data_IF_379179274834
#
_entry.id   IF_379179274834
#
_cell.length_a   1.000
_cell.length_b   1.000
_cell.length_c   1.000
_cell.angle_alpha   90.00
_cell.angle_beta   90.00
_cell.angle_gamma   90.00
#
_symmetry.space_group_name_H-M   'P 1'
#
loop_
_entity.id
_entity.type
_entity.pdbx_description
1 polymer ?
#
# COMPACT_ATOMS: atom_id res chain seq x y z
N UNK A 1 2.95 53.88 -12.59
CA UNK A 1 1.61 53.71 -11.57
C UNK A 1 2.10 51.85 -11.00
N UNK A 2 2.24 52.47 -9.58
CA UNK A 2 2.52 51.56 -8.86
C UNK A 2 1.55 50.15 -8.73
N UNK A 3 1.71 49.00 -8.80
CA UNK A 3 0.31 47.92 -8.11
C UNK A 3 0.20 48.01 -6.68
N UNK A 4 -1.29 48.64 -6.71
CA UNK A 4 -1.61 48.28 -5.14
C UNK A 4 -1.77 46.89 -4.45
N UNK A 5 -1.46 46.86 -2.70
CA UNK A 5 -1.22 45.32 -2.62
C UNK A 5 -2.18 45.15 -1.50
N UNK A 6 -3.25 43.87 -1.95
CA UNK A 6 -3.72 43.93 -1.04
C UNK A 6 -3.37 43.04 0.22
N UNK A 7 -3.72 43.59 1.65
CA UNK A 7 -3.23 42.43 2.97
C UNK A 7 -3.91 41.61 3.13
N UNK A 8 -3.39 40.28 2.93
CA UNK A 8 -3.74 39.02 3.69
C UNK A 8 -3.71 38.89 4.75
N UNK A 9 -5.24 39.50 5.46
CA UNK A 9 -5.78 39.31 6.93
C UNK A 9 -5.56 37.77 7.30
N UNK A 10 -4.64 37.72 8.13
CA UNK A 10 -4.53 36.16 8.88
C UNK A 10 -5.91 35.74 9.34
N UNK A 11 -6.27 34.44 9.04
CA UNK A 11 -7.44 34.36 9.69
C UNK A 11 -7.08 32.73 10.41
N UNK A 12 -6.30 33.09 11.48
CA UNK A 12 -6.01 31.50 12.04
C UNK A 12 -7.48 30.61 12.89
N UNK A 13 -7.09 29.45 11.64
CA UNK A 13 -8.23 28.62 11.80
C UNK A 13 -7.86 27.88 13.39
N UNK A 14 -8.64 27.82 14.25
CA UNK A 14 -8.29 27.01 15.54
C UNK A 14 -9.02 25.67 15.67
N UNK A 15 -7.82 25.06 15.37
CA UNK A 15 -8.17 23.57 15.35
C UNK A 15 -9.08 22.58 16.08
N UNK A 16 -9.84 23.71 16.66
CA UNK A 16 -11.10 22.56 17.62
C UNK A 16 -12.71 22.81 16.96
N UNK A 17 -12.64 23.07 15.59
CA UNK A 17 -13.76 22.78 14.55
C UNK A 17 -14.15 21.31 14.39
N UNK A 18 -13.19 20.34 14.15
CA UNK A 18 -12.90 19.10 13.40
C UNK A 18 -13.29 18.17 14.91
N UNK A 19 -14.36 18.43 15.57
CA UNK A 19 -14.73 16.98 16.12
C UNK A 19 -16.21 16.89 15.53
N UNK A 20 -16.05 15.19 15.63
CA UNK A 20 -16.84 14.76 14.97
C UNK A 20 -16.99 14.66 13.58
N UNK A 21 -16.31 13.54 12.55
CA UNK A 21 -16.94 13.21 11.70
C UNK A 21 -17.81 11.61 11.65
N UNK A 22 -18.66 11.87 12.11
CA UNK A 22 -19.69 10.67 12.25
C UNK A 22 -19.81 10.01 10.86
N UNK A 23 -19.22 8.61 10.75
CA UNK A 23 -19.27 7.71 10.04
C UNK A 23 -20.55 7.79 8.89
N UNK A 24 -20.75 7.56 7.98
CA UNK A 24 -22.13 7.04 7.77
C UNK A 24 -22.90 5.63 8.56
N UNK A 25 -22.48 6.12 9.88
CA UNK A 25 -23.66 4.51 10.22
C UNK A 25 -24.94 3.78 9.56
N UNK A 26 -24.36 2.87 9.10
CA UNK A 26 -25.62 2.43 9.10
C UNK A 26 -26.64 2.47 9.65
N UNK A 27 -28.00 2.96 9.16
CA UNK A 27 -28.97 3.27 9.92
C UNK A 27 -29.16 2.20 10.89
N UNK A 28 -30.07 1.83 11.93
CA UNK A 28 -29.46 1.06 12.71
C UNK A 28 -30.33 -0.49 12.48
N UNK A 29 -30.92 -0.20 11.39
CA UNK A 29 -31.61 -1.74 10.89
C UNK A 29 -30.81 -1.99 9.63
N UNK A 30 -29.86 -1.58 9.14
CA UNK A 30 -28.94 -1.82 7.54
C UNK A 30 -28.06 -3.12 8.02
N UNK A 31 -27.89 -3.80 6.99
CA UNK A 31 -27.65 -5.42 7.09
C UNK A 31 -25.67 -5.17 7.45
N UNK A 32 -24.98 -5.96 8.30
CA UNK A 32 -23.73 -5.92 8.36
C UNK A 32 -23.25 -6.99 7.19
N UNK A 33 -22.12 -6.51 6.91
CA UNK A 33 -20.72 -7.69 5.85
C UNK A 33 -20.97 -9.00 6.42
N UNK A 34 -21.42 -9.64 6.22
CA UNK A 34 -21.43 -11.14 6.97
C UNK A 34 -20.90 -12.24 5.84
N UNK A 35 -19.64 -12.71 6.17
CA UNK A 35 -19.38 -13.62 5.39
C UNK A 35 -19.62 -14.95 5.28
N UNK A 36 -20.48 -15.45 6.62
CA UNK A 36 -20.47 -16.46 6.30
C UNK A 36 -21.92 -16.56 5.95
N UNK A 37 -22.94 -15.87 5.13
CA UNK A 37 -24.03 -15.55 3.80
C UNK A 37 -23.26 -15.82 2.81
N UNK A 38 -21.98 -16.12 2.67
CA UNK A 38 -21.29 -16.31 1.02
C UNK A 38 -22.19 -17.07 0.04
N UNK A 39 -22.30 -17.09 -0.62
CA UNK A 39 -23.34 -17.67 -1.98
C UNK A 39 -22.01 -18.19 -2.94
N UNK A 40 -21.28 -19.50 -3.36
CA UNK A 40 -20.71 -20.12 -4.22
C UNK A 40 -20.98 -20.15 -5.94
N UNK A 41 -20.38 -19.71 -6.77
CA UNK A 41 -20.96 -19.98 -8.26
C UNK A 41 -19.46 -20.11 -8.38
N UNK A 42 -19.26 -21.41 -8.77
CA UNK A 42 -18.07 -21.82 -9.03
C UNK A 42 -17.88 -21.77 -10.76
N UNK A 43 -16.59 -21.34 -11.43
CA UNK A 43 -16.88 -21.23 -12.78
C UNK A 43 -16.58 -22.86 -13.25
N UNK A 44 -17.29 -22.56 -14.59
CA UNK A 44 -17.15 -24.40 -15.27
C UNK A 44 -16.26 -24.57 -16.42
N UNK A 45 -14.99 -22.98 -16.29
CA UNK A 45 -14.43 -23.01 -17.21
C UNK A 45 -12.97 -22.16 -16.82
N UNK A 46 -12.67 -23.27 -15.69
CA UNK A 46 -11.03 -22.73 -15.19
C UNK A 46 -9.94 -22.44 -16.21
N UNK A 47 -9.55 -20.99 -15.90
CA UNK A 47 -8.40 -20.66 -17.03
C UNK A 47 -6.97 -21.15 -16.44
N UNK A 48 -6.31 -21.85 -17.81
CA UNK A 48 -5.18 -21.91 -17.38
C UNK A 48 -3.75 -21.28 -16.59
N UNK A 49 -2.92 -21.99 -15.76
CA UNK A 49 -2.03 -21.30 -14.74
C UNK A 49 -1.39 -21.05 -15.45
N UNK A 50 -0.62 -20.34 -15.82
CA UNK A 50 0.45 -19.90 -16.31
C UNK A 50 2.34 -19.73 -15.04
N UNK A 51 3.27 -20.42 -15.53
CA UNK A 51 4.21 -19.95 -14.78
C UNK A 51 4.86 -18.46 -14.95
N UNK A 52 5.32 -18.12 -13.50
CA UNK A 52 5.55 -16.96 -13.16
C UNK A 52 5.64 -15.81 -14.14
N UNK A 53 6.89 -16.41 -15.39
CA UNK A 53 7.61 -15.60 -15.88
C UNK A 53 6.58 -14.81 -17.25
N UNK A 54 5.82 -16.22 -17.52
CA UNK A 54 4.96 -16.07 -18.41
C UNK A 54 3.67 -15.32 -18.18
N UNK A 55 3.06 -15.55 -16.91
CA UNK A 55 2.52 -14.62 -16.33
C UNK A 55 2.47 -12.74 -15.85
N UNK A 56 3.92 -12.64 -16.31
CA UNK A 56 4.45 -11.33 -16.19
C UNK A 56 4.90 -10.94 -17.31
N UNK A 57 5.00 -11.27 -18.77
CA UNK A 57 5.41 -11.17 -19.64
C UNK A 57 4.70 -10.47 -20.40
N UNK A 58 2.77 -9.62 -20.06
CA UNK A 58 1.82 -9.07 -20.78
C UNK A 58 1.96 -7.65 -20.16
N UNK A 59 1.00 -6.69 -20.62
CA UNK A 59 0.40 -5.75 -20.00
C UNK A 59 -0.28 -5.82 -19.21
N UNK A 60 -0.81 -7.30 -19.02
CA UNK A 60 -2.46 -7.42 -18.65
C UNK A 60 -2.02 -8.74 -16.81
N UNK A 61 -2.53 -8.11 -16.10
CA UNK A 61 -2.71 -8.71 -14.99
C UNK A 61 -3.78 -10.14 -15.07
N UNK A 62 -3.24 -11.40 -15.14
CA UNK A 62 -3.54 -12.38 -15.10
C UNK A 62 -3.83 -12.77 -14.13
N UNK A 63 -5.13 -12.81 -13.53
CA UNK A 63 -6.39 -13.01 -11.85
C UNK A 63 -6.75 -14.53 -12.07
N UNK A 64 -7.18 -14.96 -11.06
CA UNK A 64 -7.54 -16.19 -10.54
C UNK A 64 -9.15 -16.52 -10.89
N UNK A 65 -9.49 -17.60 -10.50
CA UNK A 65 -10.44 -18.28 -12.01
C UNK A 65 -11.93 -17.48 -10.96
N UNK A 66 -11.72 -16.70 -9.58
CA UNK A 66 -12.96 -16.50 -9.19
C UNK A 66 -12.85 -14.93 -8.63
N UNK A 67 -13.65 -14.25 -8.40
CA UNK A 67 -13.93 -12.99 -7.74
C UNK A 67 -14.76 -12.92 -6.45
N UNK A 68 -14.35 -12.11 -5.30
CA UNK A 68 -15.55 -12.12 -4.67
C UNK A 68 -16.07 -10.65 -4.83
N UNK A 69 -17.74 -10.53 -4.67
CA UNK A 69 -18.49 -9.36 -5.05
C UNK A 69 -19.25 -9.54 -3.81
N UNK A 70 -19.38 -8.49 -3.32
CA UNK A 70 -20.91 -7.56 -2.71
C UNK A 70 -21.13 -6.25 -2.29
N UNK A 71 -22.56 -5.93 -2.74
CA UNK A 71 -23.36 -4.75 -2.75
C UNK A 71 -23.32 -4.51 -1.60
N UNK A 72 -23.47 -2.75 -1.39
CA UNK A 72 -24.18 -2.26 -0.57
C UNK A 72 -25.31 -1.09 -1.03
N UNK A 73 -26.57 -0.80 0.07
CA UNK A 73 -27.05 0.34 -0.29
C UNK A 73 -27.36 0.63 0.83
N UNK A 74 -27.47 1.99 0.90
CA UNK A 74 -27.88 2.97 2.18
C UNK A 74 -28.77 2.50 3.07
N UNK A 75 -30.23 2.08 2.61
CA UNK A 75 -31.28 1.51 3.02
C UNK A 75 -31.32 -0.11 3.47
N UNK A 76 -30.79 -1.00 2.49
CA UNK A 76 -30.47 -2.31 3.22
C UNK A 76 -29.40 -2.67 3.84
N UNK A 77 -28.22 -1.75 3.78
CA UNK A 77 -27.10 -2.41 4.19
C UNK A 77 -26.50 -3.74 3.00
N UNK A 78 -25.33 -4.29 3.85
CA UNK A 78 -24.75 -5.01 2.90
C UNK A 78 -25.37 -6.30 2.08
N UNK A 79 -25.68 -6.62 1.43
CA UNK A 79 -26.31 -7.68 0.30
C UNK A 79 -25.29 -9.14 0.90
N UNK A 80 -25.93 -10.22 0.70
CA UNK A 80 -25.02 -11.52 0.69
C UNK A 80 -24.10 -11.11 -0.21
N UNK A 81 -22.50 -11.90 0.41
CA UNK A 81 -21.36 -12.50 -0.91
C UNK A 81 -21.44 -13.11 -1.71
N UNK A 82 -20.64 -12.83 -3.10
CA UNK A 82 -21.17 -14.05 -4.05
C UNK A 82 -19.27 -14.24 -4.21
N UNK A 83 -19.12 -15.42 -4.47
CA UNK A 83 -17.78 -15.74 -4.73
C UNK A 83 -18.58 -16.50 -6.22
N UNK A 84 -17.84 -15.65 -7.93
CA UNK A 84 -18.06 -15.72 -8.92
C UNK A 84 -16.92 -16.07 -9.79
N UNK A 85 -17.11 -16.46 -10.96
CA UNK A 85 -16.46 -16.15 -11.81
C UNK A 85 -15.81 -14.70 -12.45
N UNK A 86 -14.48 -14.69 -12.39
CA UNK A 86 -13.81 -13.38 -12.24
C UNK A 86 -14.31 -12.73 -13.78
N UNK A 87 -14.50 -11.87 -13.85
CA UNK A 87 -15.47 -11.08 -15.19
C UNK A 87 -15.27 -9.62 -14.59
N UNK A 88 -15.87 -9.00 -15.99
CA UNK A 88 -15.82 -7.13 -16.24
C UNK A 88 -16.77 -6.84 -15.34
N UNK A 89 -17.31 -5.77 -14.34
CA UNK A 89 -18.07 -4.93 -13.76
C UNK A 89 -18.78 -3.98 -14.53
N UNK A 90 -20.43 -4.84 -14.33
CA UNK A 90 -21.06 -3.80 -15.31
C UNK A 90 -21.57 -2.53 -14.00
N UNK A 91 -21.49 -1.28 -14.41
CA UNK A 91 -21.56 -0.20 -13.80
C UNK A 91 -22.21 1.04 -14.51
N UNK A 92 -23.06 1.78 -14.65
CA UNK A 92 -23.36 3.02 -14.71
C UNK A 92 -22.10 3.69 -15.31
N UNK A 93 -22.54 4.43 -16.46
CA UNK A 93 -21.39 5.76 -16.72
C UNK A 93 -21.79 6.75 -15.70
N UNK A 94 -23.40 6.93 -15.17
CA UNK A 94 -23.01 8.03 -14.12
C UNK A 94 -22.69 7.20 -12.68
N UNK A 95 -22.37 6.86 -12.47
CA UNK A 95 -21.84 6.30 -11.26
C UNK A 95 -20.12 7.07 -10.82
N UNK A 96 -20.68 7.61 -9.57
CA UNK A 96 -19.85 8.15 -8.74
C UNK A 96 -18.11 7.78 -8.82
N UNK A 97 -17.45 6.57 -9.05
CA UNK A 97 -16.42 6.30 -8.84
C UNK A 97 -16.10 6.77 -10.74
N UNK A 98 -16.68 6.79 -11.87
CA UNK A 98 -16.13 7.21 -12.64
C UNK A 98 -16.59 9.12 -12.78
N UNK A 99 -16.99 9.70 -12.04
CA UNK A 99 -16.76 10.60 -12.25
C UNK A 99 -16.21 11.67 -10.85
N UNK A 100 -16.01 11.25 -9.94
CA UNK A 100 -15.73 11.70 -8.85
C UNK A 100 -14.39 10.93 -7.97
N UNK A 101 -13.84 10.17 -8.42
CA UNK A 101 -13.28 9.18 -7.72
C UNK A 101 -13.41 8.43 -6.04
N UNK A 102 -14.61 8.20 -6.12
CA UNK A 102 -15.09 7.85 -5.17
C UNK A 102 -14.86 6.11 -4.85
N UNK A 103 -13.46 5.80 -4.76
CA UNK A 103 -12.81 4.54 -4.38
C UNK A 103 -11.81 4.56 -3.82
N UNK A 104 -11.74 3.32 -3.09
CA UNK A 104 -10.24 3.10 -2.70
C UNK A 104 -10.26 1.48 -2.51
N UNK A 105 -9.01 1.17 -2.83
CA UNK A 105 -8.25 -0.43 -2.64
C UNK A 105 -7.62 -0.51 -1.29
N UNK A 106 -7.22 -2.07 -1.71
CA UNK A 106 -5.98 -2.66 -0.67
C UNK A 106 -5.02 -3.41 -1.41
N UNK A 107 -4.15 -3.97 -1.05
CA UNK A 107 -2.84 -4.67 -1.57
C UNK A 107 -2.30 -5.58 -0.43
N UNK A 108 -2.38 -6.65 -0.77
CA UNK A 108 -1.75 -7.48 0.23
C UNK A 108 -1.26 -8.82 -0.41
N UNK A 109 -0.43 -9.60 -0.37
CA UNK A 109 0.12 -10.73 -1.04
C UNK A 109 0.02 -12.34 -0.30
N UNK A 110 -0.43 -13.69 -0.50
CA UNK A 110 -0.54 -14.80 -0.57
C UNK A 110 0.67 -15.26 -0.70
N UNK A 111 1.36 -16.28 -0.25
CA UNK A 111 2.82 -16.31 -0.51
C UNK A 111 2.73 -18.29 0.23
N UNK A 112 2.91 -19.18 -0.89
CA UNK A 112 3.53 -20.68 -0.80
C UNK A 112 4.31 -20.50 0.07
N UNK A 113 4.17 -20.85 1.34
CA UNK A 113 5.66 -21.56 2.22
C UNK A 113 6.35 -22.89 1.96
N UNK A 114 7.81 -22.45 2.21
CA UNK A 114 8.71 -23.86 2.23
C UNK A 114 7.97 -24.97 2.95
N UNK A 115 6.73 -25.01 3.64
CA UNK A 115 6.58 -25.85 4.75
C UNK A 115 5.09 -26.76 3.72
N UNK A 116 4.52 -26.00 2.41
CA UNK A 116 3.87 -26.01 1.48
C UNK A 116 2.53 -25.42 2.43
N UNK A 117 2.27 -24.58 3.53
CA UNK A 117 1.04 -24.17 3.87
C UNK A 117 0.89 -22.34 2.76
N UNK A 118 0.04 -22.09 2.76
CA UNK A 118 -0.58 -20.81 1.88
C UNK A 118 -0.58 -19.69 3.22
N UNK A 119 -0.01 -18.60 3.16
CA UNK A 119 0.14 -17.27 4.28
C UNK A 119 -0.18 -15.97 3.74
N UNK A 120 -0.93 -15.49 4.50
CA UNK A 120 -0.95 -13.97 4.49
C UNK A 120 -0.32 -13.27 5.08
N UNK A 121 0.60 -12.05 5.46
CA UNK A 121 0.75 -11.53 5.94
C UNK A 121 -0.19 -10.35 6.72
N UNK A 122 0.09 -10.20 8.10
CA UNK A 122 -0.96 -9.17 9.28
C UNK A 122 -2.61 -8.97 7.96
N UNK A 123 -3.02 -9.52 7.33
CA UNK A 123 -4.10 -9.38 6.57
C UNK A 123 -5.13 -8.44 7.39
N UNK A 124 -5.36 -7.95 8.91
CA UNK A 124 -6.15 -7.82 9.59
C UNK A 124 -5.89 -5.88 9.53
N UNK A 125 -5.04 -5.81 9.32
CA UNK A 125 -4.16 -4.21 8.93
C UNK A 125 -4.62 -3.71 7.81
N UNK A 126 -4.47 -4.84 6.91
CA UNK A 126 -5.12 -4.62 5.65
C UNK A 126 -6.60 -4.00 5.48
N UNK A 127 -7.64 -4.98 6.18
CA UNK A 127 -8.29 -4.59 6.42
C UNK A 127 -9.13 -3.43 6.77
N UNK A 128 -8.49 -3.25 8.29
CA UNK A 128 -8.42 -2.03 8.73
C UNK A 128 -8.62 -0.88 7.75
N UNK A 129 -6.96 -0.85 7.31
CA UNK A 129 -6.41 0.25 6.44
C UNK A 129 -7.60 0.32 5.57
N UNK A 130 -8.62 -0.48 4.71
CA UNK A 130 -9.33 0.27 4.27
C UNK A 130 -10.59 0.83 4.76
N UNK A 131 -10.83 0.24 5.78
CA UNK A 131 -11.81 1.22 6.63
C UNK A 131 -11.53 2.29 6.64
N UNK A 132 -10.50 2.86 6.99
CA UNK A 132 -10.12 4.41 7.13
C UNK A 132 -10.08 5.12 5.66
N UNK A 133 -9.47 4.56 5.04
CA UNK A 133 -9.73 4.81 3.12
C UNK A 133 -11.55 5.01 2.76
N UNK A 134 -12.36 3.95 3.82
CA UNK A 134 -13.75 4.59 2.90
C UNK A 134 -14.20 5.29 3.80
N UNK A 135 -14.15 5.50 4.79
CA UNK A 135 -14.90 6.36 5.86
C UNK A 135 -14.22 7.57 5.21
N UNK A 136 -13.08 7.63 4.75
CA UNK A 136 -11.90 9.15 4.24
C UNK A 136 -13.28 9.95 2.99
N UNK A 137 -13.76 8.77 2.26
CA UNK A 137 -14.55 9.00 1.00
C UNK A 137 -16.33 8.52 0.94
N UNK A 138 -16.64 8.29 2.62
CA UNK A 138 -17.80 8.67 2.12
C UNK A 138 -18.49 7.37 1.54
N UNK A 139 -17.89 6.32 1.83
CA UNK A 139 -17.78 5.04 0.97
C UNK A 139 -18.14 3.93 2.67
N UNK A 140 -19.03 2.85 2.50
CA UNK A 140 -19.57 1.92 3.74
C UNK A 140 -18.31 1.17 4.30
N UNK A 141 -18.66 1.63 5.96
CA UNK A 141 -17.83 0.42 6.38
C UNK A 141 -18.05 -0.65 7.01
N UNK A 142 -17.41 -1.82 7.52
CA UNK A 142 -17.84 -3.26 7.38
C UNK A 142 -16.90 -3.31 8.56
N UNK A 143 -16.94 -4.68 9.68
CA UNK A 143 -16.00 -5.40 9.84
C UNK A 143 -14.58 -6.12 9.67
N UNK A 144 -13.67 -5.25 9.83
CA UNK A 144 -12.73 -5.74 9.23
C UNK A 144 -12.24 -7.59 9.47
N UNK A 145 -12.91 -7.63 10.00
CA UNK A 145 -12.82 -9.33 10.28
C UNK A 145 -13.64 -10.10 9.19
N UNK A 146 -14.92 -9.32 8.74
CA UNK A 146 -15.63 -10.19 8.25
C UNK A 146 -15.02 -10.12 6.32
N UNK A 147 -14.06 -9.11 6.37
CA UNK A 147 -13.56 -8.76 4.84
C UNK A 147 -12.10 -9.47 4.80
N UNK A 148 -11.61 -10.24 5.96
CA UNK A 148 -10.63 -11.08 6.38
C UNK A 148 -11.34 -12.30 6.00
N UNK A 149 -12.11 -12.99 6.33
CA UNK A 149 -12.62 -14.47 6.17
C UNK A 149 -13.03 -14.22 4.29
N UNK A 150 -13.50 -13.05 4.00
CA UNK A 150 -14.14 -13.50 3.10
C UNK A 150 -12.67 -13.53 2.02
N UNK A 151 -11.42 -13.17 2.12
CA UNK A 151 -10.34 -13.15 1.45
C UNK A 151 -9.47 -14.51 2.08
N UNK A 152 -9.47 -15.10 3.01
CA UNK A 152 -9.27 -16.49 3.19
C UNK A 152 -10.47 -17.54 2.30
N UNK A 153 -11.10 -17.08 2.29
CA UNK A 153 -12.19 -17.88 1.06
C UNK A 153 -12.16 -17.79 -0.16
N UNK A 154 -11.40 -16.79 -0.16
CA UNK A 154 -11.25 -16.94 -2.23
C UNK A 154 -10.04 -17.79 -2.32
N UNK A 155 -9.05 -17.78 -1.67
CA UNK A 155 -7.96 -18.16 -1.29
C UNK A 155 -8.06 -19.97 -1.18
N UNK A 156 -8.90 -20.30 -0.23
CA UNK A 156 -9.17 -21.38 -0.04
C UNK A 156 -9.65 -22.37 -1.28
N UNK A 157 -10.22 -21.69 -2.28
CA UNK A 157 -11.01 -22.02 -3.45
C UNK A 157 -9.92 -22.20 -4.43
N UNK A 158 -8.69 -20.86 -4.55
CA UNK A 158 -8.17 -20.53 -5.56
C UNK A 158 -6.86 -20.86 -6.08
N UNK A 159 -6.52 -21.00 -4.20
CA UNK A 159 -4.95 -20.66 -4.15
C UNK A 159 -4.34 -22.28 -3.45
N UNK A 160 -4.74 -23.70 -3.99
CA UNK A 160 -4.37 -24.40 -4.21
C UNK A 160 -3.73 -25.05 -5.54
N UNK A 161 -4.76 -24.25 -6.61
CA UNK A 161 -4.35 -24.47 -8.03
C UNK A 161 -3.35 -23.47 -8.52
N UNK A 162 -3.62 -22.39 -7.91
CA UNK A 162 -2.37 -21.15 -8.72
C UNK A 162 -1.36 -20.87 -7.64
N UNK A 163 -1.02 -21.91 -6.67
CA UNK A 163 -0.01 -21.90 -5.83
C UNK A 163 0.16 -22.96 -5.02
N UNK A 164 0.41 -24.23 -5.74
CA UNK A 164 0.53 -25.42 -5.74
C UNK A 164 1.23 -25.98 -4.45
N UNK A 165 1.22 -27.14 -3.61
CA UNK A 165 1.42 -27.49 -2.33
C UNK A 165 3.35 -27.76 -2.92
N UNK A 166 3.60 -28.34 -3.61
CA UNK A 166 4.91 -28.79 -3.99
C UNK A 166 5.73 -27.63 -5.06
N UNK A 167 5.44 -25.96 -4.74
CA UNK A 167 5.80 -25.02 -5.66
C UNK A 167 5.84 -24.16 -4.56
N UNK A 168 6.98 -24.07 -3.58
CA UNK A 168 7.58 -23.14 -2.78
C UNK A 168 7.78 -21.88 -3.71
N UNK A 169 7.85 -20.39 -2.85
CA UNK A 169 8.22 -19.26 -3.28
C UNK A 169 7.47 -17.96 -4.00
N UNK A 170 6.34 -18.78 -4.49
CA UNK A 170 5.18 -18.40 -5.32
C UNK A 170 4.49 -17.48 -4.72
N UNK A 171 3.69 -16.21 -4.99
CA UNK A 171 2.58 -15.47 -4.23
C UNK A 171 1.82 -15.32 -5.40
N UNK A 172 0.69 -14.75 -5.12
CA UNK A 172 -0.53 -13.82 -5.50
C UNK A 172 -0.60 -12.84 -5.21
N UNK A 173 -0.89 -12.00 -6.16
CA UNK A 173 -1.51 -10.47 -5.12
C UNK A 173 -2.98 -10.41 -4.98
N UNK A 174 -3.06 -10.33 -3.67
CA UNK A 174 -4.76 -9.89 -3.08
C UNK A 174 -5.12 -8.51 -3.46
N UNK A 175 -6.44 -8.00 -4.58
CA UNK A 175 -6.69 -6.69 -4.16
C UNK A 175 -8.12 -6.62 -4.10
N UNK A 176 -8.50 -6.54 -2.88
CA UNK A 176 -9.59 -5.47 -2.27
C UNK A 176 -9.84 -4.32 -3.19
N UNK A 177 -10.90 -4.01 -3.32
CA UNK A 177 -11.60 -2.46 -3.98
C UNK A 177 -13.11 -2.03 -3.56
N UNK A 178 -13.07 -0.99 -3.13
CA UNK A 178 -14.43 -0.86 -2.49
C UNK A 178 -14.99 0.93 -3.58
N UNK A 179 -15.71 1.00 -4.16
CA UNK A 179 -16.51 1.51 -5.11
C UNK A 179 -17.47 2.54 -5.29
N UNK A 180 -18.20 3.38 -5.20
CA UNK A 180 -19.11 4.04 -5.28
C UNK A 180 -19.57 4.16 -6.66
N UNK A 181 -21.00 3.33 -6.97
CA UNK A 181 -21.69 2.52 -8.28
C UNK A 181 -23.34 3.28 -8.14
N UNK A 182 -23.59 4.60 -7.25
CA UNK A 182 -24.82 4.99 -7.42
C UNK A 182 -24.77 5.99 -8.92
N UNK A 183 -25.82 5.47 -9.77
CA UNK A 183 -25.70 5.86 -11.23
C UNK A 183 -26.37 7.40 -10.97
N UNK A 184 -25.95 8.35 -10.28
CA UNK A 184 -26.36 9.65 -10.43
C UNK A 184 -25.26 10.65 -10.60
N UNK A 185 -25.20 11.66 -11.45
CA UNK A 185 -24.13 13.12 -11.39
C UNK A 185 -24.48 14.28 -10.58
N UNK A 186 -23.60 13.79 -9.65
CA UNK A 186 -23.40 15.37 -8.49
C UNK A 186 -22.40 14.65 -7.04
N UNK A 187 -22.07 15.52 -6.60
CA UNK A 187 -21.29 15.59 -5.19
C UNK A 187 -21.97 15.55 -4.32
N UNK A 188 -22.29 14.24 -3.98
CA UNK A 188 -23.04 13.75 -2.86
C UNK A 188 -22.55 12.77 -2.24
N UNK A 189 -22.33 12.47 -0.69
CA UNK A 189 -22.19 10.74 -0.72
C UNK A 189 -23.08 9.83 -1.34
N UNK A 190 -22.26 8.42 -2.06
CA UNK A 190 -23.03 7.76 -2.73
C UNK A 190 -24.17 6.83 -1.84
N UNK A 191 -24.44 6.35 -2.07
CA UNK A 191 -26.04 5.50 -1.30
C UNK A 191 -26.02 4.00 -2.08
N UNK A 192 -25.02 3.85 -3.10
CA UNK A 192 -24.92 2.46 -3.59
C UNK A 192 -23.53 2.13 -3.73
N UNK A 193 -22.53 1.08 -3.30
CA UNK A 193 -21.64 0.70 -3.63
C UNK A 193 -21.21 -0.89 -3.58
N UNK A 194 -19.97 -1.18 -4.16
CA UNK A 194 -19.46 -2.55 -4.96
C UNK A 194 -18.15 -2.51 -4.42
N UNK A 195 -17.73 -3.37 -2.82
CA UNK A 195 -16.97 -4.26 -2.97
C UNK A 195 -16.74 -5.12 -3.47
N UNK A 196 -15.54 -5.26 -3.99
CA UNK A 196 -14.68 -6.71 -4.21
C UNK A 196 -13.95 -7.29 -4.20
N UNK A 197 -13.21 -8.17 -4.23
CA UNK A 197 -11.74 -9.03 -4.11
C UNK A 197 -11.48 -9.63 -5.14
N UNK A 198 -10.67 -9.38 -5.89
CA UNK A 198 -9.40 -10.22 -6.60
C UNK A 198 -8.03 -10.58 -6.33
N UNK A 199 -7.79 -11.89 -6.77
CA UNK A 199 -6.29 -11.96 -7.11
C UNK A 199 -5.34 -12.38 -8.08
N UNK A 200 -4.59 -12.11 -7.92
CA UNK A 200 -3.63 -12.55 -9.62
C UNK A 200 -2.46 -12.18 -9.35
N UNK A 201 -1.31 -12.46 -10.43
CA UNK A 201 0.24 -12.35 -11.03
C UNK A 201 0.28 -11.16 -10.67
N UNK A 202 1.32 -10.14 -9.95
CA UNK A 202 2.23 -9.22 -10.39
C UNK A 202 3.78 -9.38 -10.95
N UNK A 203 4.13 -8.41 -11.29
CA UNK A 203 5.50 -8.87 -11.43
C UNK A 203 6.36 -8.75 -10.01
N UNK A 204 7.34 -9.39 -9.65
CA UNK A 204 8.73 -8.69 -8.46
C UNK A 204 9.19 -7.86 -8.76
N UNK A 205 9.32 -6.99 -7.71
CA UNK A 205 9.51 -5.46 -8.28
C UNK A 205 10.64 -5.66 -6.79
N UNK A 206 10.73 -6.59 -6.12
CA UNK A 206 11.64 -6.12 -4.62
C UNK A 206 13.29 -6.30 -5.05
N UNK A 207 13.76 -6.65 -6.06
CA UNK A 207 14.68 -7.40 -6.05
C UNK A 207 15.68 -6.59 -7.15
N UNK A 208 15.53 -4.88 -7.52
CA UNK A 208 16.43 -4.03 -8.23
C UNK A 208 18.21 -4.85 -8.32
N UNK A 209 18.58 -5.56 -9.13
CA UNK A 209 20.05 -5.22 -9.28
C UNK A 209 20.43 -4.13 -9.16
N UNK A 210 21.55 -4.07 -8.54
CA UNK A 210 22.22 -2.73 -7.25
C UNK A 210 21.59 -1.62 -7.12
N UNK A 211 20.17 -2.18 -6.54
CA UNK A 211 19.60 -1.76 -6.26
C UNK A 211 18.78 -0.26 -6.53
N UNK A 212 17.39 -0.04 -5.94
CA UNK A 212 16.55 1.00 -6.25
C UNK A 212 17.32 1.99 -6.71
N UNK A 213 17.07 3.06 -7.73
CA UNK A 213 17.16 4.24 -8.28
C UNK A 213 15.90 5.24 -7.84
N UNK A 214 16.36 6.33 -7.23
CA UNK A 214 15.05 7.25 -7.09
C UNK A 214 15.43 8.88 -7.82
N UNK A 215 14.49 9.05 -8.23
CA UNK A 215 14.23 10.80 -8.73
C UNK A 215 13.45 11.73 -7.39
N UNK A 216 13.84 12.56 -7.15
CA UNK A 216 13.00 13.68 -6.57
C UNK A 216 11.79 13.74 -6.77
N UNK A 217 10.85 14.11 -6.72
CA UNK A 217 9.21 15.15 -7.52
C UNK A 217 10.20 16.36 -7.89
N UNK A 218 9.59 16.95 -8.95
CA UNK A 218 9.57 17.82 -9.54
C UNK A 218 8.70 19.10 -8.36
N UNK A 219 9.14 20.33 -8.82
CA UNK A 219 9.03 21.54 -7.33
C UNK A 219 7.73 21.78 -7.58
N UNK A 220 6.83 21.33 -8.87
CA UNK A 220 5.40 21.79 -9.02
C UNK A 220 4.67 20.67 -8.99
N UNK A 221 5.07 19.47 -7.65
CA UNK A 221 4.44 18.30 -7.87
C UNK A 221 4.63 17.68 -6.37
N UNK A 222 3.21 17.70 -5.81
CA UNK A 222 3.76 17.35 -4.38
C UNK A 222 2.63 16.25 -4.36
N UNK A 223 2.88 14.81 -4.02
CA UNK A 223 1.74 13.68 -3.51
C UNK A 223 0.79 13.72 -3.13
N UNK A 224 1.28 14.38 -1.68
CA UNK A 224 -0.46 14.68 -0.94
C UNK A 224 0.51 16.39 -0.10
N UNK A 225 -0.56 16.47 0.78
CA UNK A 225 -0.88 17.86 1.56
C UNK A 225 -0.82 17.86 2.99
N UNK A 226 -0.80 18.13 3.82
CA UNK A 226 -1.49 18.44 5.46
C UNK A 226 -2.87 19.09 5.29
N UNK A 227 -4.15 18.05 5.70
CA UNK A 227 -5.24 18.23 5.39
C UNK A 227 -6.03 17.73 4.18
N UNK A 228 -5.35 17.05 3.44
CA UNK A 228 -5.19 16.04 2.43
C UNK A 228 -5.81 14.65 3.11
N UNK A 229 -5.43 13.98 2.44
CA UNK A 229 -5.97 12.26 2.49
C UNK A 229 -4.94 11.35 1.87
N UNK A 230 -3.72 12.02 1.59
CA UNK A 230 -2.56 10.83 1.11
C UNK A 230 -2.79 10.11 2.49
N UNK A 231 -3.19 10.21 3.84
CA UNK A 231 -2.80 9.24 4.86
C UNK A 231 -3.72 7.74 4.29
N UNK A 232 -4.71 7.72 3.37
CA UNK A 232 -5.99 7.04 2.92
C UNK A 232 -5.40 6.55 1.29
N UNK A 233 -5.75 5.00 1.21
CA UNK A 233 -5.14 4.51 0.05
C UNK A 233 -6.58 4.52 -0.96
N UNK A 234 -6.89 5.85 -1.31
CA UNK A 234 -7.73 6.37 -2.25
C UNK A 234 -7.16 6.34 -3.86
N UNK A 235 -7.49 5.93 -5.12
CA UNK A 235 -7.34 6.33 -6.19
C UNK A 235 -6.96 7.65 -6.55
N UNK A 236 -7.46 8.71 -6.24
CA UNK A 236 -7.13 9.79 -6.12
C UNK A 236 -5.72 9.78 -6.24
N UNK A 237 -4.70 9.37 -5.45
CA UNK A 237 -3.99 9.49 -5.42
C UNK A 237 -2.71 9.21 -5.96
N UNK A 238 -3.05 8.36 -6.95
CA UNK A 238 -2.36 7.46 -7.53
C UNK A 238 -2.54 8.18 -9.07
N UNK A 239 -3.54 8.05 -9.50
CA UNK A 239 -3.47 8.74 -11.04
C UNK A 239 -2.24 9.93 -11.10
N UNK A 240 -2.62 11.19 -10.47
CA UNK A 240 -1.71 12.28 -10.54
C UNK A 240 -0.33 12.46 -10.79
N UNK A 241 -0.19 10.62 -10.09
CA UNK A 241 1.39 10.66 -9.52
C UNK A 241 2.01 10.17 -11.12
N UNK A 242 1.18 10.02 -12.04
CA UNK A 242 2.11 9.14 -12.88
C UNK A 242 2.75 9.84 -13.52
N UNK A 243 2.39 10.95 -14.06
CA UNK A 243 3.33 12.38 -14.64
C UNK A 243 4.49 12.37 -13.90
N UNK A 244 4.86 12.29 -13.05
CA UNK A 244 6.43 12.26 -12.19
C UNK A 244 7.51 11.48 -12.62
N UNK A 245 6.85 10.36 -12.96
CA UNK A 245 7.69 8.91 -13.30
C UNK A 245 8.08 8.67 -15.10
N UNK A 246 7.67 9.43 -15.86
CA UNK A 246 7.67 9.31 -17.07
C UNK A 246 9.10 9.60 -17.17
N UNK A 247 9.39 10.98 -17.26
CA UNK A 247 10.70 11.48 -17.25
C UNK A 247 12.14 10.57 -17.07
N UNK A 248 11.85 10.53 -14.95
CA UNK A 248 12.81 9.99 -14.84
C UNK A 248 12.92 8.17 -15.09
N UNK A 249 12.24 7.67 -15.40
CA UNK A 249 12.15 6.32 -15.66
C UNK A 249 12.97 6.46 -17.16
N UNK A 250 12.96 7.44 -18.60
CA UNK A 250 13.32 7.20 -19.23
C UNK A 250 15.28 7.67 -18.97
N UNK A 251 15.32 8.01 -17.54
CA UNK A 251 16.75 7.45 -17.14
C UNK A 251 17.39 6.84 -16.59
N UNK A 252 16.55 5.90 -16.25
CA UNK A 252 17.06 4.57 -15.22
C UNK A 252 16.44 4.88 -13.81
N UNK A 253 15.86 6.09 -13.27
CA UNK A 253 15.33 5.92 -12.44
C UNK A 253 14.16 5.47 -12.70
N UNK A 254 13.69 4.18 -11.13
CA UNK A 254 12.86 3.57 -11.16
C UNK A 254 11.40 4.12 -10.37
N UNK A 255 11.57 5.15 -9.51
CA UNK A 255 10.73 5.74 -8.60
C UNK A 255 10.83 6.88 -8.37
N UNK A 256 10.11 7.78 -7.63
CA UNK A 256 10.05 9.12 -7.34
C UNK A 256 10.30 9.24 -5.73
N UNK A 257 11.05 9.67 -5.17
CA UNK A 257 11.34 10.24 -3.84
C UNK A 257 10.53 11.72 -3.66
N UNK A 258 8.78 11.52 -3.17
CA UNK A 258 8.30 13.03 -3.17
C UNK A 258 8.91 13.57 -1.94
N UNK A 259 8.93 14.79 -1.88
CA UNK A 259 9.02 15.53 -1.68
C UNK A 259 7.94 16.53 -0.89
N UNK A 260 7.83 17.29 0.28
CA UNK A 260 6.58 18.07 0.52
C UNK A 260 7.58 19.58 1.48
N UNK A 261 6.99 20.40 1.11
CA UNK A 261 6.94 22.03 1.60
C UNK A 261 8.38 22.30 1.60
N UNK A 262 8.76 23.55 1.84
CA UNK A 262 9.74 24.50 1.10
C UNK A 262 11.37 23.85 1.49
N UNK A 263 11.47 22.92 2.77
CA UNK A 263 12.69 22.52 2.92
C UNK A 263 13.07 21.15 2.35
N UNK A 264 11.69 20.62 1.40
CA UNK A 264 11.88 19.57 0.90
C UNK A 264 12.20 18.52 1.94
N UNK A 265 10.82 18.09 3.06
CA UNK A 265 10.73 17.14 3.28
C UNK A 265 10.81 15.50 2.33
N UNK A 266 11.46 14.83 3.47
CA UNK A 266 11.20 13.58 2.42
C UNK A 266 10.19 12.84 2.90
N UNK A 267 9.27 11.86 2.47
CA UNK A 267 8.09 11.75 2.38
C UNK A 267 8.21 10.18 1.94
N UNK A 268 7.54 9.94 1.38
CA UNK A 268 7.26 8.23 0.54
C UNK A 268 7.95 8.37 -0.92
N UNK A 269 8.57 7.07 -1.20
CA UNK A 269 9.52 6.18 -1.76
C UNK A 269 8.31 5.47 -3.32
N UNK A 270 7.62 6.13 -4.45
CA UNK A 270 6.59 5.86 -5.35
C UNK A 270 5.40 6.18 -4.70
N UNK A 271 4.40 4.37 -3.94
CA UNK A 271 3.69 4.60 -3.33
C UNK A 271 4.28 3.38 -2.17
N UNK A 272 5.32 3.55 -1.91
CA UNK A 272 5.97 2.73 -0.46
C UNK A 272 6.68 4.20 0.59
N UNK A 273 6.68 3.53 1.74
CA UNK A 273 7.31 4.26 2.45
C UNK A 273 8.47 4.41 2.50
N UNK A 274 9.28 5.39 2.99
CA UNK A 274 11.14 5.45 2.60
C UNK A 274 11.50 5.42 4.10
N UNK A 275 13.05 4.64 4.16
CA UNK A 275 13.78 4.42 5.60
C UNK A 275 15.08 5.09 4.74
N UNK A 276 15.72 5.38 5.96
CA UNK A 276 17.08 6.03 5.78
C UNK A 276 17.61 5.33 7.27
N UNK A 277 18.84 4.60 7.05
CA UNK A 277 19.59 4.15 8.61
C UNK A 277 21.19 4.92 8.43
N UNK A 278 21.33 5.35 9.56
CA UNK A 278 22.87 6.81 9.26
C UNK A 278 23.09 6.86 10.40
N UNK A 279 24.20 7.16 10.47
CA UNK A 279 25.03 7.93 11.94
C UNK A 279 24.19 9.32 12.03
N UNK A 280 24.06 9.50 13.20
CA UNK A 280 23.84 10.49 13.69
C UNK A 280 25.15 11.58 14.28
N UNK A 281 25.06 12.68 13.99
CA UNK A 281 26.37 13.45 14.96
C UNK A 281 26.80 13.05 16.30
N UNK A 282 25.98 12.81 16.94
CA UNK A 282 26.71 12.36 18.56
C UNK A 282 26.85 10.20 18.23
N UNK A 283 27.03 10.27 16.67
CA UNK A 283 27.70 9.23 16.13
C UNK A 283 26.74 7.69 16.72
N UNK A 284 25.61 7.86 17.26
CA UNK A 284 24.75 6.51 16.91
C UNK A 284 24.13 6.37 16.11
N UNK A 285 23.76 5.35 15.73
CA UNK A 285 23.36 4.77 14.26
C UNK A 285 21.37 5.07 14.91
N UNK A 286 20.55 5.24 13.35
CA UNK A 286 19.20 5.65 13.55
C UNK A 286 18.54 5.53 12.54
N UNK A 287 17.64 4.43 12.87
CA UNK A 287 16.80 4.16 11.61
C UNK A 287 15.72 5.55 11.31
N UNK A 288 15.49 6.21 10.05
CA UNK A 288 14.32 7.34 10.35
C UNK A 288 13.78 6.82 9.01
N UNK A 289 12.35 7.64 9.56
CA UNK A 289 10.90 7.14 8.45
C UNK A 289 10.15 8.58 8.68
N UNK A 290 9.29 9.48 7.96
CA UNK A 290 7.90 10.19 8.01
C UNK A 290 7.68 9.78 9.20
N UNK A 291 6.89 10.92 9.85
CA UNK A 291 5.84 10.10 10.90
C UNK A 291 4.64 10.21 10.25
N UNK A 292 3.59 9.77 11.09
CA UNK A 292 2.42 9.77 10.76
C UNK A 292 1.36 10.83 10.91
N UNK A 293 1.67 11.89 11.62
CA UNK A 293 1.14 12.90 12.61
C UNK A 293 -0.07 13.92 11.61
N UNK A 294 0.83 14.61 10.65
CA UNK A 294 0.51 15.24 9.35
C UNK A 294 -0.76 14.73 8.87
N UNK A 295 -0.68 13.13 8.62
CA UNK A 295 -1.67 12.58 7.93
C UNK A 295 -1.29 12.71 6.59
N UNK A 296 0.03 12.86 6.05
CA UNK A 296 0.62 13.13 4.87
C UNK A 296 0.88 11.42 4.47
N UNK A 297 1.36 10.72 5.55
CA UNK A 297 1.89 9.55 5.04
C UNK A 297 1.31 8.50 4.67
N UNK A 298 1.13 7.64 3.76
CA UNK A 298 0.03 6.27 4.19
C UNK A 298 0.42 5.81 5.05
N UNK A 299 -0.22 4.42 5.88
CA UNK A 299 0.00 4.22 7.21
C UNK A 299 0.54 2.69 7.13
N UNK A 300 1.95 2.73 5.90
CA UNK A 300 1.79 0.95 5.27
C UNK A 300 2.06 -0.05 6.36
N UNK A 301 1.46 -1.37 6.08
CA UNK A 301 1.61 -2.68 7.27
C UNK A 301 3.66 -3.22 6.90
N UNK A 302 3.86 -3.16 5.97
CA UNK A 302 5.33 -3.31 6.16
C UNK A 302 6.32 -2.36 6.83
N UNK A 303 6.13 -1.14 7.08
CA UNK A 303 6.36 -0.35 7.39
C UNK A 303 6.51 -0.31 9.11
N UNK A 304 5.45 -0.37 9.30
CA UNK A 304 4.85 -0.94 10.44
C UNK A 304 5.55 -2.03 11.42
N UNK A 305 5.25 -3.38 10.59
CA UNK A 305 6.26 -4.55 10.14
C UNK A 305 8.16 -4.21 10.94
N UNK A 306 8.69 -3.62 10.03
CA UNK A 306 9.93 -2.89 10.01
C UNK A 306 10.20 -2.22 11.76
N UNK A 307 9.78 -1.19 11.57
CA UNK A 307 9.72 -0.58 13.28
C UNK A 307 9.35 -1.28 14.42
N UNK A 308 8.79 -2.33 14.09
CA UNK A 308 7.76 -2.81 15.07
C UNK A 308 9.43 -4.44 15.13
N UNK A 309 9.69 -4.48 14.23
CA UNK A 309 11.08 -5.77 14.65
C UNK A 309 12.19 -4.85 15.01
N UNK A 310 12.65 -3.24 14.45
CA UNK A 310 13.47 -2.70 14.83
C UNK A 310 13.20 -2.64 16.66
N UNK A 311 12.44 -1.84 16.96
CA UNK A 311 12.31 -1.66 18.26
C UNK A 311 12.43 -2.83 18.90
N UNK A 312 11.94 -4.19 18.81
CA UNK A 312 11.96 -5.38 19.27
C UNK A 312 13.53 -6.12 19.31
N UNK A 313 13.77 -6.16 18.56
CA UNK A 313 15.40 -7.19 18.13
C UNK A 313 16.30 -6.38 17.70
N UNK A 314 16.77 -4.82 17.94
CA UNK A 314 17.72 -4.18 17.54
C UNK A 314 17.66 -3.24 18.48
N UNK A 315 17.27 -3.38 19.84
CA UNK A 315 17.13 -2.28 20.48
C UNK A 315 18.74 -2.24 21.33
N UNK A 316 19.28 -0.83 21.43
CA UNK A 316 20.55 -0.78 21.52
C UNK A 316 21.75 -0.58 20.47
N UNK A 317 21.52 -0.86 19.56
CA UNK A 317 22.07 -0.78 18.39
C UNK A 317 21.91 0.42 17.21
N UNK A 318 20.26 0.39 17.40
CA UNK A 318 19.40 1.00 16.62
C UNK A 318 18.43 2.20 17.09
N UNK A 319 18.61 3.39 17.17
CA UNK A 319 17.66 4.45 18.00
C UNK A 319 16.36 4.29 16.63
N UNK A 320 14.86 4.15 16.67
CA UNK A 320 14.15 4.28 15.77
C UNK A 320 13.31 5.56 15.90
N UNK A 321 13.77 6.54 14.41
CA UNK A 321 13.24 8.04 14.91
C UNK A 321 11.67 7.97 14.09
N UNK A 322 10.36 8.66 14.44
CA UNK A 322 9.07 8.68 13.52
C UNK A 322 9.59 10.50 13.22
N UNK A 323 10.33 10.70 12.74
CA UNK A 323 10.23 12.51 12.54
C UNK A 323 10.27 13.10 11.22
N UNK A 324 9.85 13.94 11.21
CA UNK A 324 10.10 14.79 9.67
C UNK A 324 11.82 14.92 9.27
N UNK A 325 12.50 14.90 7.78
CA UNK A 325 13.95 15.30 7.32
C UNK A 325 13.71 15.26 6.32
N UNK A 326 15.00 16.28 5.91
CA UNK A 326 14.92 16.77 4.96
C UNK A 326 15.69 16.48 3.84
N UNK A 327 15.05 16.56 2.00
CA UNK A 327 16.86 16.05 1.53
C UNK A 327 17.95 17.01 1.72
N UNK A 328 18.10 18.16 2.11
CA UNK A 328 19.43 18.73 2.61
C UNK A 328 19.85 17.92 3.99
N UNK A 329 19.15 17.76 4.64
CA UNK A 329 20.20 16.18 5.74
C UNK A 329 20.57 15.34 4.93
N UNK A 330 20.02 14.85 3.92
CA UNK A 330 20.66 13.31 3.54
C UNK A 330 21.73 13.94 2.47
N UNK A 331 21.87 15.11 2.04
CA UNK A 331 23.13 15.74 1.31
C UNK A 331 23.94 15.82 2.18
N UNK A 332 23.71 16.44 3.43
CA UNK A 332 24.88 16.96 4.31
C UNK A 332 25.40 15.44 5.19
N UNK A 333 24.61 14.73 5.21
CA UNK A 333 24.75 12.97 5.59
C UNK A 333 25.66 12.42 4.82
N UNK A 334 25.24 12.49 3.66
CA UNK A 334 26.35 12.08 2.33
C UNK A 334 27.77 12.61 2.38
N UNK A 335 27.97 13.86 2.66
CA UNK A 335 28.88 14.50 2.77
C UNK A 335 29.99 14.53 3.66
N UNK A 336 29.07 13.88 5.27
CA UNK A 336 30.09 13.54 6.21
C UNK A 336 30.09 12.01 6.33
N UNK A 337 29.43 11.13 5.24
CA UNK A 337 29.72 9.72 5.21
C UNK A 337 28.96 9.16 5.91
N UNK A 338 27.98 9.65 6.44
CA UNK A 338 26.72 9.30 7.90
C UNK A 338 25.95 7.70 6.79
N UNK A 339 25.67 8.75 5.97
CA UNK A 339 24.51 7.46 5.70
C UNK A 339 25.24 5.85 5.40
N UNK A 340 24.34 4.80 5.96
CA UNK A 340 24.62 3.59 5.84
C UNK A 340 23.96 2.55 4.95
N UNK A 341 22.76 2.89 5.28
CA UNK A 341 21.80 2.33 3.86
C UNK A 341 20.30 3.57 3.82
N UNK A 342 19.59 2.71 2.93
CA UNK A 342 18.50 3.19 2.75
C UNK A 342 17.16 2.05 1.92
N UNK A 343 16.07 1.97 1.97
CA UNK A 343 15.11 1.18 1.74
C UNK A 343 13.85 1.68 1.71
N UNK A 344 12.93 1.40 0.67
CA UNK A 344 11.46 1.08 0.74
C UNK A 344 10.52 0.39 0.94
N UNK A 345 9.63 0.52 1.80
CA UNK A 345 9.06 -0.60 2.30
C UNK A 345 7.28 -0.54 1.67
N UNK A 346 6.52 -1.70 1.24
CA UNK A 346 5.51 -1.56 0.41
C UNK A 346 4.87 -2.95 0.04
N UNK A 347 3.96 -3.27 0.05
CA UNK A 347 3.53 -4.85 -0.84
C UNK A 347 3.85 -5.05 -1.96
N UNK A 348 3.69 -3.70 -2.57
CA UNK A 348 4.28 -4.32 -4.63
C UNK A 348 6.00 -4.26 -4.09
N UNK A 349 6.63 -4.10 -3.39
CA UNK A 349 8.37 -4.20 -3.04
C UNK A 349 8.88 -4.64 -1.73
N UNK A 350 7.84 -5.01 -1.22
CA UNK A 350 8.43 -5.99 -0.17
C UNK A 350 8.91 -5.08 0.79
N UNK A 351 10.46 -5.17 0.89
CA UNK A 351 11.83 -4.15 1.51
C UNK A 351 12.64 -4.28 0.14
N UNK A 352 12.78 -3.16 -0.46
CA UNK A 352 13.36 -2.79 -1.51
C UNK A 352 14.75 -1.64 -1.69
N UNK A 353 15.89 -2.25 -1.12
CA UNK A 353 17.15 -1.13 -0.85
C UNK A 353 16.89 -0.28 -1.87
N UNK A 354 18.23 1.04 -1.73
CA UNK A 354 17.65 2.22 -2.09
C UNK A 354 19.59 2.28 -2.61
N UNK A 355 19.78 2.31 -4.09
CA UNK A 355 21.46 2.54 -4.05
C UNK A 355 21.48 4.30 -4.50
N UNK A 356 20.71 4.66 -5.16
CA UNK A 356 20.79 6.46 -5.43
C UNK A 356 19.41 7.17 -5.46
N UNK A 357 19.70 8.32 -5.30
CA UNK A 357 18.72 9.69 -4.98
C UNK A 357 19.34 10.21 -5.59
N UNK A 358 18.54 11.11 -6.81
CA UNK A 358 18.90 12.53 -7.74
C UNK A 358 18.32 13.20 -7.16
N UNK A 359 18.29 14.66 -6.80
CA UNK A 359 18.18 15.89 -6.58
C UNK A 359 18.22 16.51 -7.58
N UNK A 360 17.81 17.20 -8.35
CA UNK A 360 18.14 18.92 -9.06
C UNK A 360 19.67 18.74 -9.69
N UNK A 361 19.76 17.41 -10.31
CA UNK A 361 21.39 17.02 -10.77
C UNK A 361 22.32 16.49 -10.04
N UNK A 362 22.05 16.19 -8.64
CA UNK A 362 23.05 15.92 -7.93
C UNK A 362 22.55 14.55 -7.06
N UNK A 363 23.67 14.06 -7.32
CA UNK A 363 23.31 12.61 -6.54
C UNK A 363 23.65 12.35 -5.43
N UNK A 364 22.61 11.46 -4.49
CA UNK A 364 23.14 10.87 -3.41
C UNK A 364 23.32 8.99 -3.73
N UNK A 365 24.72 8.88 -3.51
CA UNK A 365 25.10 7.42 -3.68
C UNK A 365 24.92 6.81 -2.17
N UNK A 366 24.30 5.88 -1.88
CA UNK A 366 23.35 4.78 -0.56
C UNK A 366 24.83 3.32 -1.44
N UNK A 367 25.22 3.23 0.09
CA UNK A 367 26.12 2.23 -0.26
C UNK A 367 25.05 1.18 -0.23
N UNK A 368 25.80 -0.14 -0.80
CA UNK A 368 25.21 -1.40 -1.55
C UNK A 368 26.15 -2.57 -1.39
N UNK A 369 26.04 -3.46 -0.36
CA UNK A 369 27.11 -4.59 -0.36
C UNK A 369 26.80 -5.65 -1.95
N UNK A 370 27.42 -5.80 -2.76
CA UNK A 370 27.66 -6.20 -3.58
C UNK A 370 26.72 -8.44 -3.71
N UNK A 371 27.26 -8.33 -2.67
CA UNK A 371 26.78 -9.89 -2.13
C UNK A 371 25.43 -10.19 -1.87
N UNK A 372 24.89 -9.06 -1.07
CA UNK A 372 24.18 -9.66 -0.35
C UNK A 372 22.74 -8.57 -1.23
N UNK A 373 23.25 -7.27 -1.77
CA UNK A 373 22.34 -6.69 -3.00
C UNK A 373 21.57 -5.74 -1.57
N UNK A 374 21.94 -5.17 -0.47
CA UNK A 374 21.38 -4.75 0.03
C UNK A 374 22.44 -3.70 1.28
N UNK A 375 22.07 -3.30 2.27
CA UNK A 375 22.61 -2.89 3.61
C UNK A 375 22.25 -3.76 4.61
N UNK A 376 23.20 -4.20 5.39
CA UNK A 376 23.44 -5.37 6.31
C UNK A 376 21.94 -5.41 6.88
N UNK A 377 21.01 -3.95 7.83
CA UNK A 377 19.91 -4.05 8.50
C UNK A 377 18.77 -3.77 7.45
N UNK A 378 18.90 -3.45 6.57
CA UNK A 378 18.08 -3.84 5.39
C UNK A 378 17.76 -5.73 5.02
N UNK A 379 18.32 -6.21 4.80
CA UNK A 379 18.95 -7.97 4.40
C UNK A 379 18.56 -8.59 5.85
N UNK A 380 18.73 -7.63 6.96
CA UNK A 380 17.87 -8.27 8.14
C UNK A 380 16.36 -8.41 8.44
N UNK A 381 16.03 -7.29 7.99
CA UNK A 381 14.78 -6.97 8.14
C UNK A 381 14.21 -8.01 7.06
N UNK A 382 14.50 -7.75 6.02
CA UNK A 382 14.25 -8.33 4.96
C UNK A 382 13.79 -9.59 4.87
N UNK A 383 15.12 -10.46 5.51
CA UNK A 383 15.14 -12.34 5.36
C UNK A 383 14.41 -12.74 6.78
N UNK A 384 13.94 -11.71 8.17
CA UNK A 384 13.19 -12.06 8.91
C UNK A 384 11.79 -12.03 8.76
N UNK A 385 11.25 -11.10 8.26
CA UNK A 385 10.21 -11.09 7.82
C UNK A 385 9.73 -11.80 6.44
N UNK A 386 10.63 -12.15 5.38
CA UNK A 386 10.20 -13.03 4.29
C UNK A 386 10.55 -14.41 5.19
N UNK A 387 11.22 -14.62 6.23
CA UNK A 387 10.92 -16.36 6.92
C UNK A 387 9.33 -16.22 7.47
N UNK A 388 8.39 -15.58 8.12
CA UNK A 388 7.68 -15.50 8.39
C UNK A 388 6.65 -15.92 7.08
N UNK A 389 7.01 -15.02 6.03
CA UNK A 389 5.82 -15.25 5.18
C UNK A 389 5.65 -16.61 4.16
N UNK A 390 7.48 -16.95 4.08
CA UNK A 390 7.64 -18.72 3.65
C UNK A 390 7.51 -19.53 4.19
N UNK A 391 7.28 -18.94 5.83
CA UNK A 391 6.82 -20.28 7.09
C UNK A 391 7.80 -20.94 7.69
N UNK A 392 9.61 -20.89 7.43
CA UNK A 392 10.91 -20.65 7.78
C UNK A 392 11.18 -20.11 9.61
N UNK A 393 9.54 -19.77 9.66
CA UNK A 393 9.70 -18.82 11.34
C UNK A 393 7.70 -18.93 11.44
N UNK A 394 8.15 -19.27 12.57
CA UNK A 394 6.33 -19.62 13.41
C UNK A 394 6.07 -18.28 13.96
N UNK A 395 5.35 -17.42 13.04
CA UNK A 395 4.75 -15.92 13.98
C UNK A 395 3.27 -15.42 13.45
N UNK A 396 3.20 -15.42 14.82
CA UNK A 396 1.72 -14.40 14.39
C UNK A 396 1.11 -13.85 13.37
N UNK A 397 1.99 -13.00 12.68
CA UNK A 397 1.85 -12.37 11.89
C UNK A 397 1.77 -13.36 9.97
N UNK A 398 2.17 -14.55 10.01
CA UNK A 398 1.97 -15.19 9.01
C UNK A 398 0.47 -16.08 9.22
N UNK A 399 -0.50 -15.45 8.75
CA UNK A 399 -1.96 -16.11 8.94
C UNK A 399 -1.74 -17.25 7.77
N UNK A 400 -1.92 -18.10 8.14
CA UNK A 400 -2.20 -19.68 7.62
C UNK A 400 -4.01 -19.67 6.57
N UNK A 401 -3.71 -19.82 5.45
CA UNK A 401 -4.85 -19.69 5.30
C UNK A 401 -5.62 -21.24 5.15
N UNK A 402 -7.09 -21.42 5.65
CA UNK A 402 -7.02 -23.05 5.60
C UNK A 402 -7.68 -23.43 4.08
N UNK A 403 -6.82 -24.68 3.68
CA UNK A 403 -6.78 -25.17 2.13
C UNK A 403 -8.01 -26.11 2.32
N UNK A 404 -8.94 -26.37 1.39
CA UNK A 404 -9.68 -27.64 1.45
C UNK A 404 -9.29 -28.26 1.02
N UNK A 405 -8.93 -29.79 0.84
CA UNK A 405 -8.60 -31.06 1.16
C UNK A 405 -9.11 -31.71 -0.23
#
# INVERSE_FOLDING_TARGET
MAPTTVPLSGTQVNASGLKGTEALANGSNAAQLDASKIKYIFTANPRAVPDEATANASDETICTDHMITVVWRAYTGWEAPELKPYGPLSIMPTASVLNYATECFEGMKAYRGDDGKLRLFRPNLNCERLNVSASRISLPTFDAAEMEKLILTLLSVDGPRWLPKDRAGGFLYIRPILIGTQPRIGVNAPKEALFYIMAGFIPRLDSYPGGMRLHTSPDDLVRAWAGGYGYAKIGANYGPSMIAKQGPHMQGFHEILWLYGDKGECTEAGASNFFVVWKRKDGKTELITAPLDDKLILSGVTRRSCLEFVRQKLVGDIEVAERKFTIGELFEAQAEGRILESFATGTGFFICPISQIRHRGQDIMIPIDPEIQAGEITHKIKTVLGDILYGRSNHSWGVVVPENE
#
